data_IF_771143640102
#
_entry.id   IF_771143640102
#
_cell.length_a   1.000
_cell.length_b   1.000
_cell.length_c   1.000
_cell.angle_alpha   90.00
_cell.angle_beta   90.00
_cell.angle_gamma   90.00
#
_symmetry.space_group_name_H-M   'P 1'
#
loop_
_entity.id
_entity.type
_entity.pdbx_description
1 polymer ?
#
# COMPACT_ATOMS: atom_id res chain seq x y z
N UNK A 1 4.16 0.46 -36.07
CA UNK A 1 4.96 -0.95 -36.78
C UNK A 1 6.24 -1.43 -35.93
N UNK A 2 7.66 -1.24 -36.54
CA UNK A 2 8.63 -1.25 -35.49
C UNK A 2 8.61 -1.05 -34.33
N UNK A 3 8.58 0.27 -34.21
CA UNK A 3 8.44 0.49 -32.49
C UNK A 3 7.84 0.30 -31.23
N UNK A 4 6.45 0.12 -31.58
CA UNK A 4 5.40 -0.82 -31.15
C UNK A 4 6.16 -2.19 -30.78
N UNK A 5 6.26 -3.00 -31.83
CA UNK A 5 6.84 -4.42 -31.63
C UNK A 5 8.09 -4.14 -30.76
N UNK A 6 9.22 -3.32 -31.31
CA UNK A 6 10.16 -3.10 -30.00
C UNK A 6 9.82 -3.05 -28.80
N UNK A 7 8.65 -2.26 -28.19
CA UNK A 7 8.31 -1.57 -27.24
C UNK A 7 7.90 -2.84 -26.72
N UNK A 8 7.19 -3.70 -26.92
CA UNK A 8 6.10 -5.25 -26.51
C UNK A 8 7.57 -6.17 -26.04
N UNK A 9 8.42 -6.28 -27.11
CA UNK A 9 9.51 -7.15 -26.46
C UNK A 9 10.07 -6.54 -25.83
N UNK A 10 10.41 -5.44 -25.60
CA UNK A 10 11.37 -5.10 -24.10
C UNK A 10 10.42 -5.20 -23.06
N UNK A 11 9.07 -4.71 -23.14
CA UNK A 11 7.94 -5.38 -21.71
C UNK A 11 8.40 -6.49 -21.68
N UNK A 12 7.73 -7.67 -22.60
CA UNK A 12 7.71 -8.36 -22.41
C UNK A 12 8.45 -9.10 -21.75
N UNK A 13 9.92 -8.69 -21.76
CA UNK A 13 11.27 -9.24 -21.68
C UNK A 13 11.22 -9.17 -20.02
N UNK A 14 11.25 -7.61 -19.42
CA UNK A 14 10.74 -7.06 -17.70
C UNK A 14 9.76 -7.91 -17.28
N UNK A 15 8.76 -8.65 -18.18
CA UNK A 15 7.56 -8.74 -16.98
C UNK A 15 7.27 -10.42 -17.10
N UNK A 16 8.17 -11.13 -18.15
CA UNK A 16 7.99 -12.39 -17.81
C UNK A 16 8.57 -13.25 -16.77
N UNK A 17 9.84 -12.88 -16.50
CA UNK A 17 10.63 -12.74 -15.51
C UNK A 17 9.89 -12.52 -14.15
N UNK A 18 8.59 -11.99 -14.15
CA UNK A 18 8.16 -11.92 -12.66
C UNK A 18 6.63 -12.49 -12.78
N UNK A 19 6.85 -13.37 -14.00
CA UNK A 19 5.86 -14.49 -13.73
C UNK A 19 4.66 -14.44 -14.77
N UNK A 20 4.38 -13.12 -15.35
CA UNK A 20 3.27 -12.66 -16.80
C UNK A 20 3.79 -13.88 -17.67
N UNK A 21 2.27 -14.09 -18.31
CA UNK A 21 2.44 -14.61 -19.64
C UNK A 21 3.28 -15.97 -19.75
N UNK A 22 3.07 -17.02 -18.58
CA UNK A 22 3.73 -17.84 -17.85
C UNK A 22 3.39 -19.42 -19.40
N UNK A 23 1.92 -18.98 -19.79
CA UNK A 23 1.86 -19.74 -20.95
C UNK A 23 2.15 -19.58 -22.38
N UNK A 24 2.81 -18.24 -22.63
CA UNK A 24 3.64 -18.25 -23.78
C UNK A 24 4.95 -17.83 -23.64
N UNK A 25 5.75 -19.00 -24.03
CA UNK A 25 6.63 -19.10 -24.02
C UNK A 25 7.94 -18.62 -24.66
N UNK A 26 7.24 -17.75 -25.89
CA UNK A 26 7.91 -16.96 -26.93
C UNK A 26 7.17 -15.38 -26.99
N UNK A 27 8.18 -14.75 -26.01
CA UNK A 27 7.93 -13.32 -26.65
C UNK A 27 7.77 -12.73 -27.75
N UNK A 28 8.59 -13.37 -28.34
CA UNK A 28 7.90 -12.86 -29.72
C UNK A 28 7.15 -13.28 -30.32
N UNK A 29 6.65 -14.04 -30.82
CA UNK A 29 5.57 -14.84 -30.86
C UNK A 29 4.28 -14.17 -30.32
N UNK A 30 4.19 -13.61 -28.90
CA UNK A 30 2.86 -13.27 -28.19
C UNK A 30 2.99 -11.50 -28.92
N UNK A 31 4.49 -11.05 -29.28
CA UNK A 31 4.41 -9.81 -29.36
C UNK A 31 3.71 -9.70 -31.06
N UNK A 32 3.76 -10.34 -31.68
CA UNK A 32 3.21 -10.33 -32.90
C UNK A 32 1.57 -10.23 -32.60
N UNK A 33 1.47 -11.12 -31.69
CA UNK A 33 -0.11 -11.91 -31.62
C UNK A 33 -1.03 -10.65 -31.06
N UNK A 34 0.21 -9.44 -30.31
CA UNK A 34 -0.80 -8.56 -29.24
C UNK A 34 -0.22 -7.17 -30.04
N UNK A 35 0.13 -6.91 -30.91
CA UNK A 35 -0.06 -5.56 -31.78
C UNK A 35 -1.15 -4.85 -31.96
N UNK A 36 -1.91 -5.71 -32.81
CA UNK A 36 -3.34 -5.28 -33.19
C UNK A 36 -3.96 -5.24 -32.24
N UNK A 37 -4.28 -5.82 -31.14
CA UNK A 37 -4.94 -5.85 -29.66
C UNK A 37 -4.97 -5.43 -28.77
N UNK A 38 -3.46 -4.52 -28.57
CA UNK A 38 -3.29 -3.42 -27.93
C UNK A 38 -3.41 -2.03 -28.56
N UNK A 39 -3.15 -2.15 -29.93
CA UNK A 39 -2.29 -0.73 -30.60
C UNK A 39 -3.66 -0.11 -31.30
N UNK A 40 -4.40 -0.90 -32.31
CA UNK A 40 -4.89 -0.90 -33.43
C UNK A 40 -4.65 -0.03 -33.59
N UNK A 41 -6.00 1.34 -34.03
CA UNK A 41 -5.54 2.86 -34.41
C UNK A 41 -5.60 3.50 -33.26
N UNK A 42 -5.24 3.18 -32.28
CA UNK A 42 -4.80 4.25 -31.13
C UNK A 42 -3.39 4.95 -31.31
N UNK A 43 -2.77 5.97 -30.69
CA UNK A 43 -2.13 6.53 -30.82
C UNK A 43 -1.05 5.68 -30.13
N UNK A 44 0.34 5.40 -30.39
CA UNK A 44 0.82 5.00 -29.41
C UNK A 44 2.72 6.05 -28.75
N UNK A 45 2.22 5.93 -28.28
CA UNK A 45 3.70 6.57 -26.62
C UNK A 45 4.02 5.85 -26.01
N UNK A 46 5.38 5.29 -26.34
CA UNK A 46 6.31 3.94 -25.53
C UNK A 46 6.63 4.35 -24.15
N UNK A 47 6.12 6.29 -23.73
CA UNK A 47 6.28 6.80 -22.59
C UNK A 47 5.38 6.97 -21.76
N UNK A 48 3.86 6.47 -22.05
CA UNK A 48 2.78 6.48 -21.66
C UNK A 48 2.69 5.18 -20.68
N UNK A 49 2.72 5.11 -19.22
CA UNK A 49 2.55 3.89 -18.55
C UNK A 49 1.73 3.40 -18.43
N UNK A 50 0.35 3.83 -18.89
CA UNK A 50 -0.66 3.16 -18.90
C UNK A 50 -0.77 2.43 -20.41
N UNK A 51 0.22 1.78 -21.11
CA UNK A 51 0.69 0.86 -22.03
C UNK A 51 0.73 -0.45 -21.42
N UNK A 52 1.84 -0.48 -20.66
CA UNK A 52 2.34 -1.26 -20.08
C UNK A 52 0.85 -2.04 -18.95
N UNK A 53 0.16 -1.43 -18.31
CA UNK A 53 -0.97 -1.73 -17.66
C UNK A 53 -2.28 -2.68 -18.65
N UNK A 54 -2.44 -2.02 -19.63
CA UNK A 54 -2.74 -2.32 -21.32
C UNK A 54 -2.64 -3.65 -21.42
N UNK A 55 -1.22 -4.10 -21.77
CA UNK A 55 -0.44 -5.18 -21.93
C UNK A 55 -0.51 -5.89 -20.85
N UNK A 56 -0.73 -5.43 -19.52
CA UNK A 56 -0.23 -6.52 -18.19
C UNK A 56 -2.07 -7.24 -17.96
N UNK A 57 -2.75 -6.94 -19.03
CA UNK A 57 -4.41 -6.66 -18.62
C UNK A 57 -4.70 -8.52 -19.22
N UNK A 58 -3.81 -8.53 -20.44
CA UNK A 58 -3.75 -9.57 -21.38
C UNK A 58 -3.03 -10.71 -20.26
N UNK A 59 -2.60 -10.75 -19.70
CA UNK A 59 -2.79 -11.66 -18.97
C UNK A 59 -3.80 -11.95 -17.59
N UNK A 60 -4.87 -12.76 -17.88
CA UNK A 60 -5.98 -12.88 -16.72
C UNK A 60 -5.75 -13.87 -15.81
N UNK A 61 -4.04 -14.46 -15.75
CA UNK A 61 -4.21 -15.26 -14.87
C UNK A 61 -3.05 -14.49 -13.73
N UNK A 62 -2.85 -12.74 -14.15
CA UNK A 62 -1.95 -12.49 -13.15
C UNK A 62 -2.22 -11.06 -12.84
N UNK A 63 -3.57 -10.31 -13.46
CA UNK A 63 -3.87 -8.96 -13.25
C UNK A 63 -5.65 -9.28 -13.49
N UNK A 64 -6.04 -8.65 -13.01
CA UNK A 64 -7.78 -8.38 -12.87
C UNK A 64 -7.78 -6.76 -13.03
N UNK A 65 -8.23 -6.98 -14.47
CA UNK A 65 -8.87 -5.45 -15.16
C UNK A 65 -10.11 -5.47 -15.46
N UNK A 66 -10.54 -4.60 -14.75
CA UNK A 66 -12.39 -4.75 -15.11
C UNK A 66 -12.54 -3.28 -14.98
N UNK A 67 -14.31 -2.72 -15.21
CA UNK A 67 -14.95 -1.53 -14.43
C UNK A 67 -14.67 -1.41 -13.11
N UNK A 68 -14.59 -0.21 -12.61
CA UNK A 68 -14.60 0.11 -10.95
C UNK A 68 -15.91 0.17 -10.53
N UNK A 69 -16.87 0.55 -11.48
CA UNK A 69 -18.04 1.12 -11.10
C UNK A 69 -18.79 -0.30 -11.22
N UNK A 70 -19.58 -1.00 -10.30
CA UNK A 70 -20.73 -2.31 -10.48
C UNK A 70 -22.17 -2.35 -10.81
N UNK A 71 -22.22 -0.94 -10.65
CA UNK A 71 -24.32 -0.27 -11.15
C UNK A 71 -24.91 -0.94 -10.30
N UNK A 72 -25.89 -1.40 -11.09
CA UNK A 72 -27.05 -2.46 -10.99
C UNK A 72 -26.33 -4.01 -10.48
N UNK A 73 -25.14 -4.63 -10.57
CA UNK A 73 -24.55 -5.85 -10.18
C UNK A 73 -24.58 -5.54 -8.56
N UNK A 74 -24.14 -4.43 -8.29
CA UNK A 74 -24.30 -4.20 -6.70
C UNK A 74 -25.41 -4.03 -5.97
N UNK A 75 -25.75 -5.58 -5.97
CA UNK A 75 -27.61 -5.55 -5.20
C UNK A 75 -27.41 -7.01 -4.26
N UNK A 76 -28.15 -7.08 -3.33
CA UNK A 76 -28.40 -8.12 -2.64
C UNK A 76 -28.96 -9.26 -3.09
N UNK A 77 -28.01 -10.51 -3.05
CA UNK A 77 -28.29 -11.93 -3.86
C UNK A 77 -27.42 -11.51 -5.38
N UNK A 78 -26.62 -10.62 -5.67
CA UNK A 78 -26.07 -11.00 -7.12
C UNK A 78 -24.72 -11.21 -6.44
N UNK A 79 -24.31 -11.08 -5.14
CA UNK A 79 -22.99 -11.68 -5.04
C UNK A 79 -21.43 -11.06 -5.31
N UNK A 80 -21.87 -9.90 -6.53
CA UNK A 80 -20.63 -9.02 -6.69
C UNK A 80 -19.31 -8.91 -6.15
N UNK A 81 -19.53 -9.38 -5.00
CA UNK A 81 -18.35 -9.55 -4.19
C UNK A 81 -17.66 -10.56 -3.71
N UNK A 82 -18.15 -11.26 -3.84
CA UNK A 82 -18.05 -12.86 -3.70
C UNK A 82 -17.36 -13.15 -5.55
N UNK A 83 -17.86 -12.79 -6.34
CA UNK A 83 -17.18 -12.88 -7.97
C UNK A 83 -15.74 -12.14 -7.94
N UNK A 84 -15.90 -11.57 -7.02
CA UNK A 84 -14.56 -10.42 -6.91
C UNK A 84 -13.36 -11.02 -6.27
N UNK A 85 -14.35 -12.10 -5.45
CA UNK A 85 -12.65 -12.28 -4.14
C UNK A 85 -12.13 -13.82 -5.08
N UNK A 86 -13.21 -14.14 -5.88
CA UNK A 86 -12.79 -15.20 -6.55
C UNK A 86 -11.79 -14.93 -8.02
N UNK A 87 -12.15 -13.47 -8.63
CA UNK A 87 -10.81 -13.13 -9.40
C UNK A 87 -9.61 -12.85 -8.27
N UNK A 88 -9.54 -12.26 -7.23
CA UNK A 88 -8.94 -12.43 -7.16
C UNK A 88 -7.99 -13.21 -6.23
N UNK A 89 -8.31 -14.30 -5.81
CA UNK A 89 -7.59 -15.86 -5.86
C UNK A 89 -7.52 -16.03 -6.95
N UNK A 90 -8.16 -15.86 -8.15
CA UNK A 90 -7.87 -16.39 -9.53
C UNK A 90 -5.89 -15.64 -9.51
N UNK A 91 -5.93 -14.61 -9.51
CA UNK A 91 -4.93 -13.75 -9.65
C UNK A 91 -3.75 -13.96 -8.67
N UNK A 92 -4.12 -14.57 -7.78
CA UNK A 92 -3.31 -14.63 -6.65
C UNK A 92 -1.61 -15.38 -6.66
N UNK A 93 -1.81 -16.35 -7.70
CA UNK A 93 -0.81 -17.46 -7.67
C UNK A 93 -1.02 -18.65 -6.41
N UNK A 94 -2.26 -18.67 -5.65
CA UNK A 94 -2.62 -19.72 -4.79
C UNK A 94 -1.95 -19.28 -3.32
N UNK A 95 -1.72 -17.93 -3.13
CA UNK A 95 -1.65 -16.98 -1.89
C UNK A 95 -2.66 -16.98 -1.31
N UNK A 96 -3.60 -16.54 -2.29
CA UNK A 96 -5.29 -16.57 -1.91
C UNK A 96 -6.27 -17.57 -2.25
N UNK A 97 -6.47 -18.11 -1.28
CA UNK A 97 -7.39 -19.39 -1.63
C UNK A 97 -8.61 -19.66 -0.72
N UNK A 98 -9.77 -18.53 -0.65
CA UNK A 98 -10.65 -18.83 0.08
C UNK A 98 -11.86 -19.67 -0.05
N UNK A 99 -12.29 -19.85 0.34
CA UNK A 99 -13.05 -21.44 0.52
C UNK A 99 -14.81 -20.73 0.73
N UNK A 100 -15.95 -21.26 0.54
CA UNK A 100 -17.08 -21.30 1.08
C UNK A 100 -17.74 -19.47 1.31
N UNK A 101 -17.23 -18.89 0.53
CA UNK A 101 -17.50 -17.21 -0.13
C UNK A 101 -19.00 -17.22 0.32
N UNK A 102 -19.23 -15.94 1.28
CA UNK A 102 -20.60 -15.97 1.32
C UNK A 102 -20.77 -14.26 1.38
N UNK A 103 -21.53 -13.57 0.70
CA UNK A 103 -21.84 -12.11 0.90
C UNK A 103 -22.94 -12.15 1.95
N UNK A 104 -23.18 -10.94 3.26
CA UNK A 104 -24.14 -10.24 3.88
C UNK A 104 -24.12 -9.17 3.29
N UNK A 105 -25.46 -8.98 3.14
CA UNK A 105 -25.77 -7.53 3.43
C UNK A 105 -26.40 -7.36 4.92
N UNK A 106 -25.58 -6.25 5.47
CA UNK A 106 -26.20 -6.13 7.21
C UNK A 106 -27.11 -4.88 6.60
N UNK A 107 -27.69 -4.18 5.79
CA UNK A 107 -28.65 -3.15 5.53
C UNK A 107 -28.84 -2.99 4.16
N UNK A 108 -30.10 -2.27 3.64
CA UNK A 108 -30.48 -2.20 2.09
C UNK A 108 -28.75 -1.65 1.33
N UNK A 109 -27.97 -0.56 1.86
CA UNK A 109 -27.65 0.34 1.69
C UNK A 109 -25.83 -0.21 2.48
N UNK A 110 -26.11 -1.73 2.31
CA UNK A 110 -24.54 -1.80 2.98
C UNK A 110 -24.85 -1.56 4.90
N UNK A 111 -23.58 -1.95 5.58
CA UNK A 111 -22.16 -2.32 4.68
C UNK A 111 -22.24 -3.86 4.26
N UNK A 112 -21.51 -4.70 3.28
CA UNK A 112 -21.37 -6.04 2.91
C UNK A 112 -20.51 -6.73 3.65
N UNK A 113 -20.66 -7.51 4.02
CA UNK A 113 -19.72 -8.72 5.05
C UNK A 113 -19.56 -9.93 4.07
N UNK A 114 -18.36 -9.82 3.59
CA UNK A 114 -17.69 -11.34 2.99
C UNK A 114 -17.09 -11.99 4.25
N UNK A 115 -17.72 -13.44 4.15
CA UNK A 115 -17.56 -14.31 5.34
C UNK A 115 -16.37 -15.33 4.39
N UNK A 116 -15.69 -16.20 4.58
CA UNK A 116 -15.14 -17.29 4.19
C UNK A 116 -14.12 -17.92 4.57
N UNK A 117 -13.36 -19.06 4.39
CA UNK A 117 -12.56 -19.95 4.65
C UNK A 117 -11.11 -19.58 4.27
N UNK A 118 -10.06 -19.33 5.26
CA UNK A 118 -8.89 -19.41 4.54
C UNK A 118 -7.78 -19.77 5.38
N UNK A 119 -7.34 -20.68 5.02
CA UNK A 119 -6.14 -21.53 5.72
C UNK A 119 -6.76 -22.73 6.64
N UNK A 120 -7.67 -22.48 6.72
CA UNK A 120 -8.35 -23.26 7.93
C UNK A 120 -9.10 -22.50 9.00
N UNK A 121 -9.25 -21.65 9.09
CA UNK A 121 -9.83 -20.44 9.77
C UNK A 121 -11.02 -19.74 8.81
N UNK A 122 -11.94 -19.41 9.62
CA UNK A 122 -12.86 -18.61 9.37
C UNK A 122 -12.91 -17.12 9.13
N UNK A 123 -12.98 -16.32 8.33
CA UNK A 123 -12.43 -14.64 8.22
C UNK A 123 -13.55 -14.15 7.71
N UNK A 124 -13.64 -12.80 8.03
CA UNK A 124 -14.29 -12.07 7.42
C UNK A 124 -14.00 -10.76 7.07
N UNK A 125 -14.34 -9.87 6.17
CA UNK A 125 -13.88 -8.44 5.91
C UNK A 125 -15.60 -7.86 5.35
N UNK A 126 -15.23 -6.35 5.57
CA UNK A 126 -15.96 -5.35 5.83
C UNK A 126 -16.09 -4.70 4.50
N UNK A 127 -16.67 -4.48 3.72
CA UNK A 127 -16.89 -3.85 2.33
C UNK A 127 -18.02 -2.41 2.60
N UNK A 128 -17.35 -1.29 2.11
CA UNK A 128 -18.31 -0.19 2.28
C UNK A 128 -19.33 -0.29 0.97
N UNK A 129 -20.15 0.39 1.26
CA UNK A 129 -20.72 1.07 -0.58
C UNK A 129 -20.27 2.44 -1.02
N UNK A 130 -19.48 2.71 -2.06
CA UNK A 130 -18.62 4.34 -2.46
C UNK A 130 -19.48 4.19 -2.90
N UNK A 131 -20.94 4.59 -3.25
CA UNK A 131 -21.95 4.71 -4.18
C UNK A 131 -21.52 3.97 -5.56
N UNK A 132 -21.59 2.87 -5.05
CA UNK A 132 -21.41 1.57 -6.54
C UNK A 132 -20.27 1.23 -7.12
N UNK A 133 -19.15 2.49 -6.41
CA UNK A 133 -17.46 2.01 -6.60
C UNK A 133 -17.20 0.94 -5.88
N UNK A 134 -15.67 0.29 -6.37
CA UNK A 134 -15.18 -0.64 -6.06
C UNK A 134 -14.61 -0.39 -4.40
N UNK A 135 -15.05 -0.44 -3.34
CA UNK A 135 -14.58 -0.40 -1.93
C UNK A 135 -12.99 -1.30 -2.10
N UNK A 136 -11.73 -0.38 -2.55
CA UNK A 136 -10.63 -0.95 -2.42
C UNK A 136 -9.61 -0.85 -0.87
N UNK A 137 -10.57 -0.84 0.27
CA UNK A 137 -9.97 -1.25 1.62
C UNK A 137 -10.29 -2.71 1.76
N UNK A 138 -11.18 -3.67 0.81
CA UNK A 138 -10.81 -4.46 0.72
C UNK A 138 -9.95 -5.47 0.61
N UNK A 139 -8.68 -4.59 -0.11
CA UNK A 139 -7.50 -5.25 -0.66
C UNK A 139 -6.53 -4.93 0.75
N UNK A 140 -7.20 -4.05 2.04
CA UNK A 140 -6.07 -3.54 2.62
C UNK A 140 -5.75 -4.47 3.69
N UNK A 141 -7.59 -5.23 4.15
CA UNK A 141 -7.93 -6.00 4.52
C UNK A 141 -7.25 -7.72 4.03
N UNK A 142 -7.67 -7.77 2.82
CA UNK A 142 -6.72 -9.10 2.31
C UNK A 142 -5.44 -8.83 2.52
N UNK A 143 -4.85 -7.88 2.06
CA UNK A 143 -3.02 -7.95 2.47
C UNK A 143 -2.86 -7.75 4.16
N UNK A 144 -3.43 -7.69 4.77
CA UNK A 144 -3.28 -7.73 6.26
C UNK A 144 -3.43 -9.27 6.64
N UNK A 145 -4.35 -10.25 6.35
CA UNK A 145 -4.10 -11.87 5.78
C UNK A 145 -3.24 -12.67 5.17
N UNK A 146 -2.86 -12.00 4.55
CA UNK A 146 -1.39 -12.53 3.52
C UNK A 146 0.01 -12.07 4.32
N UNK A 147 -0.51 -11.13 5.19
CA UNK A 147 1.10 -10.34 6.25
C UNK A 147 2.77 -11.81 5.67
N UNK A 148 1.98 -12.97 6.04
CA UNK A 148 3.13 -13.61 5.99
C UNK A 148 3.62 -14.45 4.29
N UNK A 149 2.78 -13.73 3.54
CA UNK A 149 3.41 -14.16 2.33
C UNK A 149 4.42 -13.24 1.92
N UNK A 150 4.77 -13.37 0.80
CA UNK A 150 5.29 -12.05 0.15
C UNK A 150 5.01 -11.09 -1.27
N UNK A 151 3.80 -12.24 -1.11
CA UNK A 151 3.19 -11.43 -2.20
C UNK A 151 1.69 -10.99 -1.63
N UNK A 152 1.44 -9.32 -2.25
CA UNK A 152 0.26 -8.86 -1.79
C UNK A 152 -0.74 -8.16 -3.00
N UNK A 153 -1.92 -8.04 -2.96
CA UNK A 153 -2.43 -7.17 -3.61
C UNK A 153 -1.82 -5.85 -3.86
N UNK A 154 -1.50 -5.32 -5.38
CA UNK A 154 -1.20 -3.96 -5.63
C UNK A 154 -2.22 -3.38 -6.69
N UNK A 155 -2.90 -2.05 -6.44
CA UNK A 155 -3.39 -1.64 -7.40
C UNK A 155 -3.10 -0.67 -7.85
N UNK A 156 -3.44 -0.38 -9.19
CA UNK A 156 -3.51 0.62 -10.03
C UNK A 156 -4.49 1.55 -10.54
N UNK A 157 -5.43 2.73 -10.19
CA UNK A 157 -7.07 2.90 -10.39
C UNK A 157 -6.31 3.65 -11.81
N UNK A 158 -6.96 3.66 -12.42
CA UNK A 158 -7.66 4.13 -13.84
C UNK A 158 -8.88 4.71 -13.69
N UNK A 159 -9.08 5.94 -14.43
CA UNK A 159 -10.38 6.68 -14.47
C UNK A 159 -11.81 5.74 -14.23
N UNK A 160 -11.84 5.00 -14.94
CA UNK A 160 -13.20 4.43 -14.82
C UNK A 160 -12.82 2.43 -14.71
N UNK A 161 -11.38 2.22 -14.80
CA UNK A 161 -10.83 0.72 -14.80
C UNK A 161 -10.46 0.30 -12.93
N UNK A 162 -10.58 -0.61 -12.94
CA UNK A 162 -9.73 -1.25 -11.70
C UNK A 162 -8.40 -2.07 -11.97
N UNK A 163 -7.39 -1.54 -12.01
CA UNK A 163 -5.95 -3.29 -12.50
C UNK A 163 -5.78 -3.21 -11.10
N UNK A 164 -5.90 -4.22 -10.57
CA UNK A 164 -5.54 -5.24 -9.57
C UNK A 164 -4.22 -6.41 -10.26
N UNK A 165 -2.88 -6.21 -9.57
CA UNK A 165 -2.13 -7.82 -9.26
C UNK A 165 -1.92 -8.08 -8.60
N UNK A 166 -0.87 -9.21 -8.23
CA UNK A 166 -0.14 -9.61 -7.14
C UNK A 166 1.17 -9.73 -7.26
N UNK A 167 1.71 -9.43 -6.20
CA UNK A 167 3.71 -8.50 -6.66
C UNK A 167 4.18 -9.03 -5.42
N UNK A 168 5.70 -8.95 -5.58
CA UNK A 168 6.62 -8.82 -4.35
C UNK A 168 6.51 -7.58 -3.83
N UNK A 169 7.15 -6.80 -3.16
CA UNK A 169 7.60 -5.71 -2.88
C UNK A 169 8.97 -5.37 -3.98
N UNK A 170 10.06 -6.07 -4.18
CA UNK A 170 10.70 -5.55 -5.56
C UNK A 170 10.52 -5.57 -6.55
N UNK A 171 9.38 -6.70 -7.16
CA UNK A 171 8.27 -6.55 -8.51
C UNK A 171 7.87 -5.34 -8.51
N UNK A 172 6.91 -4.86 -7.51
CA UNK A 172 6.34 -3.54 -7.27
C UNK A 172 7.40 -2.38 -7.52
N UNK A 173 9.07 -1.93 -6.72
CA UNK A 173 9.37 -1.21 -6.70
C UNK A 173 9.78 -1.03 -8.40
N UNK A 174 10.12 -2.07 -8.80
CA UNK A 174 11.09 -2.37 -10.24
C UNK A 174 10.28 -1.55 -11.17
N UNK A 175 8.69 -2.47 -11.16
CA UNK A 175 7.60 -1.60 -12.14
C UNK A 175 7.79 -0.29 -11.86
N UNK A 176 7.57 0.67 -10.60
CA UNK A 176 7.09 1.76 -10.61
C UNK A 176 8.65 2.78 -10.90
N UNK A 177 9.98 1.89 -10.65
CA UNK A 177 11.10 2.96 -11.47
C UNK A 177 11.31 3.02 -12.64
N UNK A 178 10.96 1.39 -13.05
CA UNK A 178 11.79 1.55 -14.43
C UNK A 178 10.85 1.37 -15.58
N UNK A 179 9.28 1.21 -14.93
CA UNK A 179 8.21 1.27 -16.06
C UNK A 179 7.14 2.56 -15.38
N UNK A 180 7.39 3.34 -14.95
CA UNK A 180 6.84 4.81 -14.23
C UNK A 180 5.39 3.99 -13.76
N UNK A 181 5.07 3.30 -13.33
CA UNK A 181 4.06 2.73 -12.95
C UNK A 181 3.93 3.24 -11.61
N UNK A 182 2.31 3.56 -11.26
CA UNK A 182 2.14 4.09 -9.85
C UNK A 182 0.90 3.49 -9.05
N UNK A 183 1.68 2.56 -8.18
CA UNK A 183 0.57 1.87 -7.20
C UNK A 183 0.10 2.82 -5.92
N UNK A 184 -1.00 2.24 -5.74
CA UNK A 184 -1.82 2.60 -4.45
C UNK A 184 -0.63 2.26 -2.90
N UNK A 185 -0.65 2.74 -1.92
CA UNK A 185 -0.50 2.67 -1.09
C UNK A 185 -0.72 1.72 0.11
N UNK A 186 -1.05 0.56 -0.33
CA UNK A 186 -1.50 -0.03 0.48
C UNK A 186 -1.33 -0.91 1.98
N UNK A 187 0.40 -0.68 1.91
CA UNK A 187 0.93 -1.69 2.77
C UNK A 187 2.42 -0.41 3.01
N UNK A 188 2.44 0.42 4.69
CA UNK A 188 3.41 1.06 4.16
C UNK A 188 4.76 0.92 4.33
N UNK A 189 5.37 -0.41 5.15
CA UNK A 189 6.49 -1.28 5.35
C UNK A 189 6.64 -1.95 3.87
N UNK A 190 6.20 -2.19 2.82
CA UNK A 190 6.66 -2.53 1.51
C UNK A 190 6.86 -1.73 0.69
N UNK A 191 5.88 0.00 0.92
CA UNK A 191 6.84 0.96 0.08
C UNK A 191 7.30 1.51 0.34
N UNK A 192 8.14 1.61 1.96
CA UNK A 192 9.56 2.07 2.22
C UNK A 192 10.16 1.24 2.47
N UNK A 193 10.56 -0.36 2.74
CA UNK A 193 11.44 -1.01 2.78
C UNK A 193 12.18 -1.21 1.58
N UNK A 194 11.65 -1.34 0.28
CA UNK A 194 12.99 -1.22 -0.95
C UNK A 194 13.21 -0.04 -1.14
N UNK A 195 13.14 1.32 -0.74
CA UNK A 195 13.79 2.40 -1.05
C UNK A 195 14.91 2.70 0.17
N UNK A 196 15.21 2.02 1.04
CA UNK A 196 16.47 1.50 1.36
C UNK A 196 17.75 1.18 0.40
N UNK A 197 17.46 0.55 -0.63
CA UNK A 197 18.19 0.05 -1.63
C UNK A 197 18.91 1.25 -2.21
N UNK A 198 17.69 2.19 -2.62
CA UNK A 198 17.92 3.19 -4.07
C UNK A 198 19.60 4.57 -3.19
N UNK A 199 19.80 4.28 -2.06
CA UNK A 199 21.12 4.91 -1.47
C UNK A 199 22.12 3.84 -0.77
N UNK A 200 23.28 4.46 -0.58
CA UNK A 200 24.10 3.68 -0.01
C UNK A 200 24.13 4.16 1.70
N UNK A 201 24.12 2.64 2.34
CA UNK A 201 24.02 2.53 4.01
C UNK A 201 24.18 3.73 4.71
N UNK A 202 23.70 4.06 5.75
CA UNK A 202 24.19 5.31 6.90
C UNK A 202 24.62 4.36 8.19
N UNK A 203 26.11 5.06 8.36
CA UNK A 203 26.29 4.20 9.48
C UNK A 203 25.28 4.99 10.76
N UNK A 204 25.12 4.54 11.81
CA UNK A 204 24.60 4.89 13.12
C UNK A 204 24.68 5.87 13.65
N UNK A 205 23.97 7.06 14.30
CA UNK A 205 24.76 8.05 14.81
C UNK A 205 25.77 7.81 16.00
N UNK A 206 26.50 8.22 15.78
CA UNK A 206 27.34 8.76 17.14
C UNK A 206 26.28 9.23 18.78
N UNK A 207 27.04 8.75 19.77
CA UNK A 207 25.86 9.64 20.99
C UNK A 207 25.01 11.12 20.84
N UNK A 208 26.30 11.88 20.16
CA UNK A 208 25.68 13.57 19.96
C UNK A 208 25.45 13.90 18.41
N UNK A 209 24.74 13.03 17.46
CA UNK A 209 24.38 13.10 16.17
C UNK A 209 23.04 12.44 16.20
N UNK A 210 22.29 13.59 15.69
CA UNK A 210 20.64 13.38 15.45
C UNK A 210 20.52 13.01 13.84
N UNK A 211 19.78 11.84 13.68
CA UNK A 211 18.81 11.73 12.69
C UNK A 211 17.73 11.77 12.52
N UNK A 212 17.13 12.60 12.02
CA UNK A 212 15.47 13.15 11.55
C UNK A 212 15.29 12.14 10.29
N UNK A 213 13.81 11.22 10.79
CA UNK A 213 12.91 10.67 9.84
C UNK A 213 11.44 11.16 9.40
N UNK A 214 11.40 11.19 8.61
CA UNK A 214 9.63 11.48 8.43
C UNK A 214 9.04 10.63 7.91
N UNK A 215 7.88 10.33 8.03
CA UNK A 215 6.48 9.30 7.99
C UNK A 215 5.22 9.50 8.56
N UNK A 216 4.53 8.58 8.04
CA UNK A 216 3.05 8.42 8.09
C UNK A 216 2.59 7.60 9.15
N UNK A 217 1.50 7.38 9.80
CA UNK A 217 0.89 6.71 10.69
C UNK A 217 -0.28 6.29 10.13
N UNK A 218 -0.99 4.50 9.78
CA UNK A 218 -1.65 4.23 9.49
C UNK A 218 -2.75 3.24 10.52
N UNK A 219 -3.59 3.63 11.08
CA UNK A 219 -4.18 3.00 11.95
C UNK A 219 -5.42 1.66 11.01
N UNK A 220 -5.51 0.42 11.38
CA UNK A 220 -6.23 -0.15 10.90
C UNK A 220 -6.34 -0.94 9.49
N UNK A 221 -5.05 -0.30 8.84
CA UNK A 221 -4.63 -0.33 7.61
C UNK A 221 -5.38 0.24 6.87
N UNK A 222 -5.94 0.95 6.87
CA UNK A 222 -7.02 1.60 6.02
C UNK A 222 -7.19 3.17 6.68
N UNK A 223 -6.77 3.65 7.62
CA UNK A 223 -7.05 5.01 8.09
C UNK A 223 -5.49 5.78 8.20
N UNK A 224 -4.92 6.40 7.31
CA UNK A 224 -3.92 7.48 8.09
C UNK A 224 -4.36 8.20 9.11
N UNK A 225 -3.28 8.71 9.63
CA UNK A 225 -3.63 9.02 11.47
C UNK A 225 -3.02 9.88 11.79
N UNK A 226 -1.65 10.15 11.18
CA UNK A 226 -1.14 11.27 11.34
C UNK A 226 0.41 11.52 10.72
N UNK A 227 0.92 12.74 11.05
CA UNK A 227 2.33 13.02 10.57
C UNK A 227 3.23 12.00 11.35
N UNK A 228 4.33 11.45 11.22
CA UNK A 228 5.60 10.99 12.26
C UNK A 228 6.74 11.53 12.04
N UNK A 229 6.98 12.20 12.88
CA UNK A 229 8.13 12.99 13.12
C UNK A 229 9.61 12.03 14.28
N UNK A 230 10.24 11.08 13.75
CA UNK A 230 11.33 10.63 14.54
C UNK A 230 12.64 11.10 14.64
N UNK A 231 13.29 11.36 15.86
CA UNK A 231 14.83 11.25 16.17
C UNK A 231 15.84 10.28 16.57
N UNK A 232 16.76 9.99 16.14
CA UNK A 232 17.11 9.22 16.77
C UNK A 232 18.72 9.56 16.75
N UNK A 233 19.00 9.62 18.32
CA UNK A 233 20.34 10.24 18.97
C UNK A 233 21.24 9.29 19.62
N UNK A 234 21.66 8.84 19.11
CA UNK A 234 22.87 7.44 19.25
C UNK A 234 21.81 6.04 19.24
N UNK A 235 20.89 5.52 20.97
CA UNK A 235 20.35 4.69 20.73
C UNK A 235 19.19 4.94 20.96
N UNK A 236 19.05 6.44 21.64
CA UNK A 236 17.48 7.04 21.79
C UNK A 236 16.20 7.27 20.71
N UNK A 237 15.53 6.60 21.13
CA UNK A 237 14.84 7.59 19.84
C UNK A 237 13.48 8.31 20.38
N UNK A 238 13.17 9.20 20.16
CA UNK A 238 12.34 10.41 20.50
C UNK A 238 11.76 10.97 19.16
N UNK A 239 9.96 11.27 19.23
CA UNK A 239 9.94 11.48 18.20
C UNK A 239 8.20 12.26 18.44
N UNK A 240 7.40 12.36 17.71
CA UNK A 240 6.18 13.28 17.74
C UNK A 240 5.60 12.93 16.73
N UNK A 241 3.96 12.39 17.08
CA UNK A 241 3.00 12.04 15.98
C UNK A 241 1.93 13.55 16.31
N UNK A 242 1.63 14.52 15.02
CA UNK A 242 1.02 15.79 15.12
C UNK A 242 -0.36 15.85 13.74
N UNK A 243 -1.15 15.14 14.40
CA UNK A 243 -2.61 15.23 13.77
C UNK A 243 -3.54 16.50 14.02
N UNK A 244 -3.66 17.30 12.67
CA UNK A 244 -4.83 18.55 13.11
C UNK A 244 -5.89 18.35 11.79
N UNK A 245 -6.52 17.14 12.29
CA UNK A 245 -7.97 17.24 11.64
C UNK A 245 -9.11 17.74 11.89
N UNK A 246 -9.82 17.91 11.29
CA UNK A 246 -11.30 18.84 11.60
C UNK A 246 -12.20 18.42 12.93
N UNK A 247 -12.36 16.94 12.80
CA UNK A 247 -12.75 16.26 13.93
C UNK A 247 -11.84 15.89 15.23
N UNK A 248 -10.70 15.62 15.44
CA UNK A 248 -10.02 15.91 16.36
C UNK A 248 -8.53 16.06 16.13
N UNK A 249 -7.95 16.52 16.90
CA UNK A 249 -6.47 17.12 17.07
C UNK A 249 -5.89 15.72 17.75
N UNK A 250 -4.75 15.00 17.51
CA UNK A 250 -3.63 14.57 18.40
C UNK A 250 -2.27 14.94 18.31
N UNK A 251 -1.71 14.83 19.93
CA UNK A 251 -0.35 15.44 20.19
C UNK A 251 -0.04 14.23 20.73
N UNK A 252 1.23 13.34 20.26
CA UNK A 252 1.39 11.97 20.73
C UNK A 252 3.05 12.05 20.70
N UNK A 253 3.75 11.60 21.46
CA UNK A 253 5.11 11.72 22.33
C UNK A 253 5.15 10.35 21.74
N UNK A 254 6.33 10.10 20.69
CA UNK A 254 6.96 8.80 20.43
C UNK A 254 7.95 8.61 21.53
N UNK A 255 8.41 7.92 22.31
CA UNK A 255 9.77 7.69 23.68
C UNK A 255 10.55 5.97 23.23
N UNK A 256 11.31 5.64 23.03
CA UNK A 256 11.45 4.95 22.70
C UNK A 256 13.03 4.05 22.60
N UNK A 257 14.09 3.06 22.00
CA UNK A 257 15.29 2.43 22.14
C UNK A 257 15.58 1.75 20.61
N UNK A 258 16.58 2.31 20.52
CA UNK A 258 17.04 0.88 19.24
C UNK A 258 18.08 0.46 19.93
N UNK A 259 17.87 -1.40 19.65
CA UNK A 259 18.96 -2.10 19.41
C UNK A 259 20.17 -2.05 18.45
N UNK A 260 20.76 -1.68 18.24
CA UNK A 260 21.62 -1.07 17.25
C UNK A 260 22.37 -2.81 16.72
N UNK A 261 22.41 -3.98 17.64
CA UNK A 261 22.87 -4.97 17.00
C UNK A 261 21.61 -6.03 15.65
N UNK A 262 20.84 -5.55 16.39
CA UNK A 262 19.44 -6.00 15.40
C UNK A 262 18.69 -5.08 14.88
N UNK A 263 18.66 -3.62 14.99
CA UNK A 263 18.17 -2.71 14.08
C UNK A 263 16.73 -2.70 14.69
N UNK A 264 16.37 -3.08 15.96
CA UNK A 264 15.34 -3.22 16.36
C UNK A 264 14.83 -1.98 17.37
N UNK A 265 13.48 -1.54 17.11
CA UNK A 265 13.15 -0.64 17.96
C UNK A 265 11.88 -1.13 18.38
N UNK A 266 12.00 -0.31 20.22
CA UNK A 266 10.76 -0.75 20.69
C UNK A 266 10.78 0.62 22.33
N UNK A 267 9.70 0.72 22.06
CA UNK A 267 9.29 2.37 22.81
C UNK A 267 7.14 2.39 23.17
N UNK A 268 7.06 3.64 24.10
CA UNK A 268 6.32 3.81 24.47
C UNK A 268 5.25 5.22 23.72
N UNK A 269 4.21 5.60 23.56
CA UNK A 269 3.49 5.87 22.99
C UNK A 269 2.74 7.00 24.08
N UNK A 270 2.55 8.59 24.37
CA UNK A 270 2.22 9.13 25.53
C UNK A 270 1.79 10.24 24.87
N UNK A 271 0.23 10.79 25.29
CA UNK A 271 -0.03 12.13 24.71
C UNK A 271 -1.42 12.39 25.21
N UNK A 272 -2.15 13.02 23.98
CA UNK A 272 -3.49 13.71 24.40
C UNK A 272 -3.86 14.07 22.79
N UNK A 273 -5.54 12.86 22.75
CA UNK A 273 -6.43 12.99 21.86
C UNK A 273 -7.55 13.74 22.15
N UNK A 274 -7.67 14.91 21.07
CA UNK A 274 -8.69 15.97 21.41
C UNK A 274 -9.73 15.93 20.77
N UNK A 275 -11.10 15.87 21.04
CA UNK A 275 -12.30 14.64 20.08
C UNK A 275 -13.42 15.96 20.90
N UNK A 276 -14.04 16.71 20.15
CA UNK A 276 -15.61 17.61 20.16
C UNK A 276 -14.85 18.56 21.63
N UNK A 277 -13.71 19.14 21.40
CA UNK A 277 -12.73 20.22 22.42
C UNK A 277 -13.00 19.24 23.36
N UNK A 278 -12.65 18.12 23.83
CA UNK A 278 -12.28 17.27 25.22
C UNK A 278 -11.15 16.37 24.96
N UNK A 279 -10.10 16.84 25.71
CA UNK A 279 -8.48 16.31 25.72
C UNK A 279 -8.98 14.96 26.78
N UNK A 280 -8.67 13.73 26.13
CA UNK A 280 -7.92 12.79 26.29
C UNK A 280 -6.90 12.03 26.76
N UNK A 281 -6.49 11.75 27.61
CA UNK A 281 -5.04 10.70 27.90
C UNK A 281 -5.01 9.91 27.09
N UNK A 282 -3.99 9.59 26.29
CA UNK A 282 -3.82 8.32 25.30
C UNK A 282 -2.04 8.08 25.70
N UNK A 283 -2.19 6.64 25.72
CA UNK A 283 -0.71 6.08 26.07
C UNK A 283 -0.87 4.76 24.99
N UNK A 284 0.45 4.12 24.49
CA UNK A 284 0.12 3.11 23.71
C UNK A 284 1.97 2.47 23.78
N UNK A 285 2.33 1.51 22.81
CA UNK A 285 3.33 0.66 22.70
C UNK A 285 3.51 1.17 21.06
N UNK A 286 4.93 1.09 20.56
CA UNK A 286 5.16 0.72 18.91
C UNK A 286 6.38 -0.31 19.69
N UNK A 287 6.69 -1.24 18.29
CA UNK A 287 7.72 -1.52 18.01
C UNK A 287 7.88 -1.59 16.13
N UNK A 288 9.36 -1.58 16.01
CA UNK A 288 9.58 -1.48 14.86
C UNK A 288 11.02 -2.12 14.07
N UNK A 289 11.18 -1.52 13.04
CA UNK A 289 12.53 -2.21 12.39
C UNK A 289 13.57 -1.63 11.71
N UNK A 290 14.65 -0.98 12.18
CA UNK A 290 15.75 -0.30 10.78
C UNK A 290 15.33 -1.11 9.57
N UNK A 291 15.34 -0.89 8.58
CA UNK A 291 15.23 -1.46 7.45
C UNK A 291 17.15 -1.71 7.32
N UNK A 292 17.45 -2.80 6.62
CA UNK A 292 19.01 -1.96 6.02
C UNK A 292 19.34 -1.60 5.14
N UNK A 293 20.55 -0.69 5.25
CA UNK A 293 21.32 0.49 4.99
C UNK A 293 20.14 1.87 5.63
N UNK A 294 19.93 1.58 6.55
CA UNK A 294 19.56 2.37 7.90
C UNK A 294 18.74 3.74 7.67
N UNK A 295 18.58 3.92 6.63
CA UNK A 295 17.73 4.82 6.29
C UNK A 295 16.12 4.97 6.37
N UNK A 296 15.39 4.10 6.68
CA UNK A 296 13.90 3.66 6.72
C UNK A 296 13.64 2.79 7.74
N UNK A 297 12.98 3.37 8.58
CA UNK A 297 12.33 2.75 10.25
C UNK A 297 10.61 2.03 8.99
N UNK A 298 10.50 1.01 9.63
CA UNK A 298 9.19 0.19 9.58
C UNK A 298 8.18 -0.23 10.89
N UNK A 299 7.29 0.23 10.98
CA UNK A 299 6.95 -0.78 12.80
C UNK A 299 5.42 -1.03 13.09
N UNK A 300 4.77 -1.13 13.81
CA UNK A 300 3.53 -1.11 14.42
C UNK A 300 3.42 -0.61 15.77
N UNK A 301 2.08 -0.69 15.63
CA UNK A 301 1.59 0.59 16.97
C UNK A 301 0.55 0.68 17.70
N UNK A 302 -0.03 0.19 18.87
CA UNK A 302 -1.16 -0.22 19.52
C UNK A 302 -1.41 0.82 20.69
N UNK A 303 -1.99 1.33 20.85
CA UNK A 303 -2.82 3.01 21.91
C UNK A 303 -4.00 2.33 21.93
N UNK A 304 -4.55 3.06 23.63
CA UNK A 304 -5.40 2.97 24.04
C UNK A 304 -5.64 4.35 24.90
N UNK A 305 -7.02 4.67 25.33
CA UNK A 305 -7.42 6.30 26.24
C UNK A 305 -6.85 5.60 27.50
N UNK A 306 -5.99 6.23 28.57
CA UNK A 306 -5.64 5.76 29.99
C UNK A 306 -6.92 5.41 30.89
N UNK A 307 -8.18 6.13 30.42
CA UNK A 307 -9.33 5.74 30.70
C UNK A 307 -9.70 4.15 30.70
N UNK A 308 -9.34 3.52 29.82
CA UNK A 308 -10.08 2.55 28.98
C UNK A 308 -9.05 1.68 28.93
N UNK A 309 -9.28 0.04 29.13
CA UNK A 309 -8.00 -0.97 29.29
C UNK A 309 -8.39 -2.15 27.89
N UNK A 310 -8.78 -1.60 26.95
CA UNK A 310 -8.97 -2.12 25.69
C UNK A 310 -8.38 -1.17 24.96
N UNK A 311 -7.42 -2.38 23.94
CA UNK A 311 -6.68 -1.61 22.84
C UNK A 311 -7.90 -0.75 22.02
N UNK A 312 -7.45 0.33 21.44
CA UNK A 312 -8.48 1.35 20.72
C UNK A 312 -8.00 1.52 19.85
N UNK A 313 -6.73 1.47 19.17
CA UNK A 313 -5.95 1.47 17.92
C UNK A 313 -4.69 1.04 17.65
N UNK A 314 -4.83 0.21 17.02
CA UNK A 314 -3.45 -0.70 16.06
C UNK A 314 -3.35 -0.30 14.91
N UNK A 315 -2.09 -0.08 14.64
CA UNK A 315 -1.67 0.04 12.75
C UNK A 315 -0.19 -0.19 12.76
N UNK A 316 -0.03 0.55 11.34
CA UNK A 316 1.69 0.54 11.10
C UNK A 316 2.02 1.83 11.01
N UNK A 317 3.39 1.96 10.74
CA UNK A 317 4.03 3.11 10.24
C UNK A 317 5.07 3.24 9.42
N UNK A 318 5.34 4.45 8.80
CA UNK A 318 7.24 4.05 7.81
C UNK A 318 7.37 5.34 7.97
N UNK A 319 9.10 5.49 8.13
CA UNK A 319 9.39 6.91 8.00
C UNK A 319 10.85 6.51 7.96
N UNK A 320 11.50 7.50 6.85
CA UNK A 320 12.31 7.61 5.74
C UNK A 320 13.13 8.52 6.07
N UNK A 321 14.48 8.49 5.96
CA UNK A 321 15.55 9.84 6.69
C UNK A 321 15.36 11.18 6.24
N UNK A 322 15.52 12.06 6.34
CA UNK A 322 15.31 13.07 5.93
C UNK A 322 16.14 13.30 4.61
N UNK A 323 17.66 13.38 4.94
CA UNK A 323 18.03 13.41 3.60
C UNK A 323 18.26 12.71 2.43
N UNK A 324 17.47 11.15 2.68
CA UNK A 324 17.01 10.63 1.34
C UNK A 324 15.87 11.34 0.60
N UNK A 325 14.94 11.84 1.60
CA UNK A 325 13.99 12.79 0.45
C UNK A 325 14.34 13.98 0.05
N UNK A 326 15.68 14.28 0.57
CA UNK A 326 16.26 15.05 -0.63
C UNK A 326 17.43 14.87 -1.84
N UNK A 327 16.68 13.94 -1.87
CA UNK A 327 17.70 13.09 -3.33
C UNK A 327 16.85 13.21 -4.39
N UNK A 328 17.19 13.70 -5.73
CA UNK A 328 17.04 13.43 -6.58
C UNK A 328 17.02 12.06 -7.75
N UNK A 329 16.57 11.64 -6.81
CA UNK A 329 15.95 10.04 -7.89
C UNK A 329 14.46 10.41 -7.60
N UNK A 330 13.72 10.42 -8.81
CA UNK A 330 12.77 10.47 -9.46
C UNK A 330 11.94 9.50 -8.63
N UNK A 331 12.28 8.49 -8.25
CA UNK A 331 10.98 7.59 -7.03
C UNK A 331 11.12 8.22 -5.84
N UNK A 332 12.09 8.50 -5.18
CA UNK A 332 12.34 9.31 -3.97
C UNK A 332 11.59 10.70 -3.70
N UNK A 333 11.40 11.54 -4.82
CA UNK A 333 10.62 12.61 -5.00
C UNK A 333 9.51 12.32 -4.72
N UNK A 334 8.91 11.83 -5.82
CA UNK A 334 7.57 11.05 -5.72
C UNK A 334 7.10 10.71 -4.45
N UNK A 335 8.11 9.91 -3.99
CA UNK A 335 7.02 9.69 -2.34
C UNK A 335 7.59 10.85 -1.39
N UNK A 336 8.60 11.73 -1.65
CA UNK A 336 8.25 12.96 -0.88
C UNK A 336 7.45 13.74 -0.70
N UNK A 337 7.11 14.22 -2.56
CA UNK A 337 5.60 14.52 -2.40
C UNK A 337 4.63 14.10 -2.28
N UNK A 338 4.19 12.38 -2.25
CA UNK A 338 3.35 11.90 -1.46
C UNK A 338 3.47 12.38 0.15
N UNK A 339 4.60 12.17 0.71
CA UNK A 339 4.31 12.13 2.48
C UNK A 339 3.73 13.73 2.44
N UNK A 340 4.70 14.91 1.79
CA UNK A 340 4.22 16.36 1.44
C UNK A 340 2.40 16.53 1.95
N UNK A 341 1.71 15.47 0.70
CA UNK A 341 0.48 15.88 0.74
C UNK A 341 -0.33 15.15 1.42
N UNK A 342 0.27 13.39 2.23
CA UNK A 342 -0.04 12.95 3.18
C UNK A 342 -0.28 14.16 4.45
N UNK A 343 0.87 15.09 4.50
CA UNK A 343 1.07 16.11 5.86
C UNK A 343 -0.30 16.94 5.44
N UNK A 344 -0.30 17.42 3.90
CA UNK A 344 -1.88 18.29 3.67
C UNK A 344 -2.91 18.50 4.35
N UNK A 345 -3.23 16.93 3.93
CA UNK A 345 -4.51 16.33 4.38
C UNK A 345 -5.38 16.53 5.84
N UNK A 346 -6.18 16.57 5.75
CA UNK A 346 -7.17 17.27 7.00
C UNK A 346 -8.25 15.91 7.48
N UNK A 347 -8.25 15.00 6.61
CA UNK A 347 -9.31 13.91 7.03
C UNK A 347 -8.90 12.89 6.44
N UNK A 348 -9.28 11.52 6.80
CA UNK A 348 -8.73 10.35 5.72
C UNK A 348 -9.68 10.50 4.76
N UNK A 349 -10.44 11.04 4.31
CA UNK A 349 -11.33 11.14 2.58
C UNK A 349 -10.26 11.51 1.53
N UNK A 350 -9.59 12.62 2.07
CA UNK A 350 -8.56 13.36 1.31
C UNK A 350 -7.35 13.14 1.63
N UNK A 351 -6.86 11.53 1.78
CA UNK A 351 -5.59 10.80 1.93
C UNK A 351 -5.34 10.17 1.09
N UNK A 352 -4.38 10.99 -0.03
CA UNK A 352 -3.69 10.42 -1.71
C UNK A 352 -3.34 9.03 -1.02
N UNK A 353 -4.12 8.11 -1.33
CA UNK A 353 -4.02 6.51 -1.42
C UNK A 353 -2.77 6.65 -2.67
N UNK A 354 -2.68 7.10 -3.47
CA UNK A 354 -1.59 7.34 -4.99
C UNK A 354 -0.65 8.07 -4.94
N UNK A 355 0.28 7.43 -5.53
CA UNK A 355 1.97 8.42 -5.44
C UNK A 355 1.43 9.54 -6.54
N UNK A 356 1.88 11.13 -6.26
CA UNK A 356 1.58 11.75 -7.81
C UNK A 356 2.42 11.32 -8.74
N UNK A 357 1.87 11.71 -10.28
CA UNK A 357 2.28 11.21 -11.35
C UNK A 357 2.83 12.99 -11.93
N UNK A 358 3.73 12.24 -12.30
CA UNK A 358 4.41 14.22 -12.64
C UNK A 358 4.05 14.28 -14.43
#
# INVERSE_FOLDING_TARGET
>A
MSQMRAWLLDALQFYMPMGFFRQAPDPVALAEELIEPLFGDSPFDPNDPVQDLYLLSFDRSRALCDQICFGEALAPGNDAYVGVLEALAKISRGHFTPKDIREEWLGREGPIKLSFNFRGQERAVQVGLWEGFFDFRILLQLNHMLRESLYRFEMVPLDDMLFVCVLKADEKLNMERLRGLTFMVLDLSRMFRPLSQLMREMTLPEEDETVTYFGTLNEMSDRCVGRLMLELIGEEVEGGLVYDGEAHQEDLGFIGRLDPATGFFKGTIEGQIRAAGKARPYCGEWEGHLVPGNRVITGTWKGWFKDEKEIVYEGQFAAIEKGMLMSRDPHLERVAEWLKQVWTCRNAVDYPWILPCD
#
